data_IF_534279490842
#
_entry.id   IF_534279490842
#
_cell.length_a   1.000
_cell.length_b   1.000
_cell.length_c   1.000
_cell.angle_alpha   90.00
_cell.angle_beta   90.00
_cell.angle_gamma   90.00
#
_symmetry.space_group_name_H-M   'P 1'
#
loop_
_entity.id
_entity.type
_entity.pdbx_description
1 polymer ?
#
# COMPACT_ATOMS: atom_id res chain seq x y z
N UNK A 1 1.35 -18.59 0.21
CA UNK A 1 2.21 -19.34 -0.55
C UNK A 1 3.90 -19.50 -0.79
N UNK A 2 4.55 -18.41 0.15
CA UNK A 2 6.01 -18.31 0.14
C UNK A 2 6.84 -19.74 0.16
N UNK A 3 7.88 -20.02 -0.66
CA UNK A 3 8.87 -21.17 -0.40
C UNK A 3 8.20 -21.52 1.19
N UNK A 4 8.99 -22.86 1.17
CA UNK A 4 8.66 -24.07 2.62
C UNK A 4 9.54 -22.89 3.33
N UNK A 5 10.79 -22.55 2.87
CA UNK A 5 12.11 -22.07 3.79
C UNK A 5 11.70 -20.42 4.44
N UNK A 6 11.19 -19.16 3.44
CA UNK A 6 10.38 -18.67 3.64
C UNK A 6 9.28 -18.22 4.47
N UNK A 7 8.63 -19.43 4.73
CA UNK A 7 7.43 -19.48 5.71
C UNK A 7 7.76 -19.92 6.64
N UNK A 8 8.82 -20.71 6.74
CA UNK A 8 9.19 -21.52 8.12
C UNK A 8 9.90 -19.79 8.86
N UNK A 9 10.97 -19.39 8.26
CA UNK A 9 11.66 -17.83 9.05
C UNK A 9 9.97 -17.02 9.33
N UNK A 10 9.17 -17.16 8.69
CA UNK A 10 8.17 -15.77 9.05
C UNK A 10 7.19 -16.66 10.65
N UNK A 11 6.83 -17.95 10.36
CA UNK A 11 6.27 -18.53 11.34
C UNK A 11 7.14 -18.70 12.46
N UNK A 12 8.69 -18.34 12.61
CA UNK A 12 9.65 -18.96 13.87
C UNK A 12 9.37 -17.19 14.42
N UNK A 13 9.85 -16.14 13.48
CA UNK A 13 9.73 -14.96 14.25
C UNK A 13 8.45 -14.56 14.82
N UNK A 14 7.38 -14.70 13.67
CA UNK A 14 6.26 -14.47 14.62
C UNK A 14 6.10 -15.77 15.91
N UNK A 15 6.39 -16.68 16.23
CA UNK A 15 6.06 -17.31 16.90
C UNK A 15 6.74 -16.53 18.34
N UNK A 16 8.05 -16.31 18.50
CA UNK A 16 8.77 -15.72 19.22
C UNK A 16 8.38 -14.34 19.42
N UNK A 17 7.66 -13.80 18.71
CA UNK A 17 7.01 -12.55 18.92
C UNK A 17 5.74 -12.71 20.23
N UNK A 18 4.73 -13.39 19.57
CA UNK A 18 3.98 -14.08 20.32
C UNK A 18 4.11 -14.26 21.76
N UNK A 19 5.62 -15.32 21.64
CA UNK A 19 5.82 -15.76 23.07
C UNK A 19 6.39 -14.84 24.08
N UNK A 20 6.81 -13.40 23.31
CA UNK A 20 6.89 -12.13 24.01
C UNK A 20 5.91 -11.48 24.59
N UNK A 21 4.77 -11.84 24.39
CA UNK A 21 3.73 -11.17 24.21
C UNK A 21 2.79 -10.38 23.77
N UNK A 22 3.30 -10.23 22.18
CA UNK A 22 2.42 -9.58 21.06
C UNK A 22 1.17 -10.52 21.02
N UNK A 23 -0.23 -10.25 20.29
CA UNK A 23 -0.89 -10.92 19.78
C UNK A 23 -0.32 -10.71 18.03
N UNK A 24 -1.28 -11.67 17.67
CA UNK A 24 -0.91 -11.91 16.25
C UNK A 24 -2.60 -12.74 15.58
N UNK A 25 -3.07 -11.72 14.51
CA UNK A 25 -4.23 -11.83 14.07
C UNK A 25 -4.01 -11.80 12.55
N UNK A 26 -4.98 -12.92 11.80
CA UNK A 26 -5.34 -12.52 10.25
C UNK A 26 -5.44 -11.76 10.20
N UNK A 27 -5.85 -11.60 8.84
CA UNK A 27 -7.11 -10.24 8.52
C UNK A 27 -8.44 -10.93 8.53
N UNK A 28 -8.39 -11.99 7.99
CA UNK A 28 -9.66 -12.93 8.20
C UNK A 28 -10.32 -12.92 9.37
N UNK A 29 -9.68 -13.06 10.22
CA UNK A 29 -9.70 -13.15 11.91
C UNK A 29 -10.46 -11.71 12.18
N UNK A 30 -9.22 -10.89 11.90
CA UNK A 30 -10.02 -9.36 11.84
C UNK A 30 -11.64 -9.28 11.29
N UNK A 31 -11.40 -9.61 10.10
CA UNK A 31 -12.99 -8.99 9.45
C UNK A 31 -14.07 -10.21 10.25
N UNK A 32 -13.58 -11.36 10.36
CA UNK A 32 -14.84 -12.10 11.19
C UNK A 32 -14.83 -11.68 12.48
N UNK A 33 -14.22 -11.07 13.47
CA UNK A 33 -13.95 -10.74 14.26
C UNK A 33 -14.23 -11.54 15.32
N UNK A 34 -13.39 -12.49 15.21
CA UNK A 34 -13.26 -14.23 15.99
C UNK A 34 -11.73 -13.40 16.62
N UNK A 35 -11.47 -15.11 18.01
CA UNK A 35 -10.88 -15.01 18.65
C UNK A 35 -10.52 -13.80 19.53
N UNK A 36 -10.46 -12.66 19.58
CA UNK A 36 -10.91 -11.02 19.90
C UNK A 36 -9.96 -10.07 19.11
N UNK A 37 -9.57 -10.77 17.94
CA UNK A 37 -9.36 -10.06 16.56
C UNK A 37 -11.10 -8.86 16.20
N UNK A 38 -10.32 -7.80 15.79
CA UNK A 38 -11.39 -6.63 15.57
C UNK A 38 -10.98 -6.29 14.33
N UNK A 39 -12.33 -5.75 13.19
CA UNK A 39 -12.03 -5.19 11.99
C UNK A 39 -11.61 -3.73 12.06
N UNK A 40 -12.02 -3.19 13.48
CA UNK A 40 -11.39 -1.65 13.56
C UNK A 40 -11.09 -1.66 14.78
N UNK A 41 -9.90 -1.13 14.87
CA UNK A 41 -8.87 -0.37 16.07
C UNK A 41 -8.84 1.00 16.24
N UNK A 42 -9.31 1.38 17.50
CA UNK A 42 -8.86 3.05 17.78
C UNK A 42 -7.32 3.22 18.13
N UNK A 43 -6.53 3.78 17.47
CA UNK A 43 -5.18 3.80 17.38
C UNK A 43 -5.07 5.49 18.74
N UNK A 44 -6.00 6.05 18.54
CA UNK A 44 -6.15 6.98 19.20
C UNK A 44 -7.56 8.38 19.48
N UNK A 45 -7.54 9.06 20.19
CA UNK A 45 -8.77 9.09 20.01
C UNK A 45 -10.00 9.97 18.73
N UNK A 46 -9.13 10.29 17.78
CA UNK A 46 -9.60 10.54 16.60
C UNK A 46 -9.19 9.72 15.57
N UNK A 47 -8.14 8.72 15.90
CA UNK A 47 -7.36 7.91 14.77
C UNK A 47 -8.06 6.93 14.44
N UNK A 48 -9.08 5.97 13.62
CA UNK A 48 -9.04 4.92 13.86
C UNK A 48 -8.53 3.67 11.92
N UNK A 49 -7.67 2.62 12.26
CA UNK A 49 -7.89 2.13 11.66
C UNK A 49 -8.53 0.66 11.45
N UNK A 50 -8.85 0.04 10.08
CA UNK A 50 -9.82 -0.74 9.65
C UNK A 50 -9.43 -1.37 8.87
N UNK A 51 -9.26 -3.03 9.13
CA UNK A 51 -9.12 -4.00 8.56
C UNK A 51 -10.45 -3.97 7.22
N UNK A 52 -9.88 -3.84 6.21
CA UNK A 52 -10.70 -3.86 4.89
C UNK A 52 -11.00 -5.62 4.07
N UNK A 53 -11.64 -6.04 3.74
CA UNK A 53 -11.87 -7.10 3.25
C UNK A 53 -11.93 -7.12 1.69
N UNK A 54 -10.90 -8.39 1.15
CA UNK A 54 -11.16 -8.85 -0.21
C UNK A 54 -10.78 -10.39 -0.22
N UNK A 55 -11.19 -11.07 -1.22
CA UNK A 55 -11.51 -12.36 -1.86
C UNK A 55 -10.70 -13.38 -1.44
N UNK A 56 -8.80 -12.95 -1.49
CA UNK A 56 -8.51 -13.82 -1.10
C UNK A 56 -7.83 -14.02 0.30
N UNK A 57 -8.57 -13.48 0.99
CA UNK A 57 -8.55 -13.72 2.71
C UNK A 57 -8.86 -15.18 2.93
N UNK A 58 -10.08 -15.58 2.09
CA UNK A 58 -10.46 -16.82 2.25
C UNK A 58 -9.96 -17.78 0.78
N UNK A 59 -9.60 -17.41 -0.43
CA UNK A 59 -9.73 -17.89 -1.42
C UNK A 59 -7.92 -18.03 -1.96
N UNK A 60 -8.28 -18.97 -2.65
CA UNK A 60 -6.82 -19.24 -3.21
C UNK A 60 -6.49 -18.38 -4.39
N UNK A 61 -5.25 -17.77 -4.08
CA UNK A 61 -4.60 -16.38 -4.88
C UNK A 61 -3.54 -17.52 -5.71
N UNK A 62 -3.43 -16.89 -7.23
CA UNK A 62 -2.50 -17.44 -7.98
C UNK A 62 -1.10 -16.66 -7.51
N UNK A 63 -0.90 -15.72 -7.33
CA UNK A 63 0.20 -14.97 -6.76
C UNK A 63 -0.01 -14.78 -5.20
N UNK A 64 1.52 -14.36 -5.20
CA UNK A 64 1.40 -13.99 -3.13
C UNK A 64 1.56 -12.51 -2.96
N UNK A 65 1.33 -11.99 -4.03
CA UNK A 65 0.55 -10.62 -3.68
C UNK A 65 -0.81 -9.96 -3.51
N UNK A 66 -1.68 -11.27 -3.84
CA UNK A 66 -3.13 -11.19 -4.05
C UNK A 66 -3.24 -11.33 -2.34
N UNK A 67 -2.34 -11.77 -1.48
CA UNK A 67 -2.81 -11.98 0.18
C UNK A 67 -2.39 -10.70 0.70
N UNK A 68 -2.23 -9.41 0.19
CA UNK A 68 -1.74 -8.46 0.45
C UNK A 68 -2.72 -8.09 1.61
N UNK A 69 -3.09 -7.67 3.23
CA UNK A 69 -3.55 -7.30 4.12
C UNK A 69 -4.47 -5.35 3.76
N UNK A 70 -5.16 -5.22 3.35
CA UNK A 70 -5.67 -4.62 3.06
C UNK A 70 -6.00 -3.07 4.09
N UNK A 71 -5.71 -1.67 4.40
CA UNK A 71 -6.02 -1.09 5.65
C UNK A 71 -6.62 0.52 4.97
N UNK A 72 -7.75 0.91 5.91
CA UNK A 72 -8.19 2.17 6.16
C UNK A 72 -8.02 2.80 7.17
N UNK A 73 -7.00 3.60 7.26
CA UNK A 73 -6.85 4.16 8.70
C UNK A 73 -7.91 6.07 8.36
N UNK A 74 -8.37 5.84 9.07
CA UNK A 74 -9.41 7.81 9.15
C UNK A 74 -9.08 8.29 10.02
N UNK A 75 -9.11 9.32 9.98
CA UNK A 75 -8.61 10.29 11.17
C UNK A 75 -9.66 12.38 10.73
N UNK A 76 -10.71 12.24 11.83
CA UNK A 76 -11.66 12.91 11.40
C UNK A 76 -12.82 12.28 9.97
N UNK A 77 -12.62 13.17 9.46
CA UNK A 77 -12.93 13.09 7.87
C UNK A 77 -11.61 12.73 6.51
N UNK A 78 -10.49 12.70 7.03
CA UNK A 78 -9.49 12.37 6.02
C UNK A 78 -9.18 10.44 6.61
N UNK A 79 -9.13 10.54 5.29
CA UNK A 79 -9.05 8.79 4.62
C UNK A 79 -7.61 8.34 3.97
N UNK A 80 -6.69 7.74 4.60
CA UNK A 80 -5.47 6.90 3.97
C UNK A 80 -5.79 5.21 3.81
N UNK A 81 -5.62 5.27 1.95
CA UNK A 81 -5.89 3.85 2.02
C UNK A 81 -4.21 3.32 2.01
N UNK A 82 -4.39 1.70 1.88
CA UNK A 82 -3.04 0.92 1.79
C UNK A 82 -3.46 -0.26 1.77
N UNK A 83 -3.13 -0.53 0.26
CA UNK A 83 -3.50 -1.83 -0.07
C UNK A 83 -2.32 -3.19 -0.02
N UNK A 84 -1.20 -2.47 0.35
CA UNK A 84 0.10 -3.66 -0.15
C UNK A 84 0.55 -3.72 -1.42
N UNK A 85 0.58 -4.56 -2.08
CA UNK A 85 0.88 -5.08 -3.33
C UNK A 85 -0.28 -6.28 -4.06
N UNK A 86 -1.39 -5.77 -3.20
CA UNK A 86 -2.84 -6.61 -4.04
C UNK A 86 -3.02 -5.93 -5.71
N UNK A 87 -3.43 -7.08 -5.89
CA UNK A 87 -3.39 -6.93 -8.05
C UNK A 87 -4.86 -6.63 -8.14
N UNK A 88 -4.62 -7.03 -9.74
CA UNK A 88 -6.18 -6.06 -10.35
C UNK A 88 -7.74 -6.99 -9.41
N UNK A 89 -7.37 -8.68 -9.51
CA UNK A 89 -8.51 -9.31 -9.03
C UNK A 89 -8.82 -9.11 -7.55
N UNK A 90 -7.70 -8.58 -6.91
CA UNK A 90 -8.41 -8.22 -5.68
C UNK A 90 -8.53 -6.71 -5.01
N UNK A 91 -8.08 -5.52 -6.30
CA UNK A 91 -8.83 -4.76 -5.64
C UNK A 91 -10.22 -4.20 -6.30
N UNK A 92 -10.39 -5.52 -7.41
CA UNK A 92 -11.60 -5.79 -8.18
C UNK A 92 -12.90 -5.87 -6.90
N UNK A 93 -12.14 -7.19 -5.77
CA UNK A 93 -13.01 -7.65 -4.57
C UNK A 93 -12.87 -6.72 -3.49
N UNK A 94 -12.11 -5.52 -3.67
CA UNK A 94 -11.88 -4.58 -2.22
C UNK A 94 -13.20 -3.73 -2.38
N UNK A 95 -13.15 -3.12 -3.73
CA UNK A 95 -14.00 -2.47 -4.48
C UNK A 95 -15.71 -3.11 -4.03
N UNK A 96 -15.47 -4.13 -4.42
CA UNK A 96 -17.17 -4.71 -4.46
C UNK A 96 -17.20 -4.51 -2.77
N UNK A 97 -16.28 -5.20 -1.98
CA UNK A 97 -16.65 -5.57 -0.47
C UNK A 97 -17.04 -4.84 0.19
N UNK A 98 -16.74 -3.51 -0.12
CA UNK A 98 -16.35 -2.42 1.24
C UNK A 98 -17.04 -1.28 0.59
N UNK A 99 -17.21 -0.29 1.65
CA UNK A 99 -18.01 1.04 1.10
C UNK A 99 -16.80 2.03 1.28
N UNK A 100 -16.20 2.12 -0.31
CA UNK A 100 -14.51 2.86 0.25
C UNK A 100 -14.97 4.17 0.32
N UNK A 101 -14.49 5.11 0.87
CA UNK A 101 -14.42 6.99 0.81
C UNK A 101 -13.39 6.98 0.14
N UNK A 102 -13.38 8.54 -0.59
CA UNK A 102 -12.51 9.16 -1.38
C UNK A 102 -11.29 9.34 -0.32
N UNK A 103 -10.40 9.37 -0.51
CA UNK A 103 -8.90 9.27 -0.03
C UNK A 103 -8.40 10.53 -0.36
N UNK A 104 -7.49 10.87 0.54
CA UNK A 104 -6.81 12.34 0.82
C UNK A 104 -5.35 11.76 0.61
N UNK A 105 -4.87 10.40 1.04
CA UNK A 105 -3.76 9.66 0.82
C UNK A 105 -4.07 8.29 0.47
N UNK A 106 -3.32 8.03 -0.60
CA UNK A 106 -2.95 6.52 -1.51
C UNK A 106 -1.75 6.04 -1.68
N UNK A 107 -1.20 5.12 -0.84
CA UNK A 107 -0.09 4.33 -0.99
C UNK A 107 -0.12 3.89 -2.12
N UNK A 108 0.26 4.38 -2.90
CA UNK A 108 0.31 3.49 -4.51
C UNK A 108 0.48 2.48 -4.71
N UNK A 109 0.05 0.97 -5.04
CA UNK A 109 -0.24 -0.18 -4.94
C UNK A 109 1.14 -0.89 -5.23
N UNK A 110 1.70 -1.70 -4.41
CA UNK A 110 2.81 -2.46 -5.54
C UNK A 110 3.53 -2.15 -6.40
N UNK A 111 3.66 -1.07 -5.49
CA UNK A 111 5.44 0.29 -5.67
C UNK A 111 4.98 0.35 -7.43
N UNK A 112 3.55 0.79 -7.52
CA UNK A 112 3.40 1.46 -8.95
C UNK A 112 3.41 0.50 -9.90
N UNK A 113 3.10 -1.40 -9.79
CA UNK A 113 3.40 -1.90 -10.71
C UNK A 113 2.13 -1.85 -11.73
N UNK A 114 2.20 -2.45 -13.23
CA UNK A 114 0.92 -2.38 -14.27
C UNK A 114 0.37 -3.19 -13.76
N UNK A 115 0.15 -4.23 -12.19
CA UNK A 115 -0.48 -5.09 -12.06
C UNK A 115 -1.87 -4.80 -10.92
N UNK A 116 -1.69 -3.38 -10.49
CA UNK A 116 -2.35 -2.80 -9.88
C UNK A 116 -2.81 -1.72 -9.88
N UNK A 117 -2.91 -0.37 -9.09
CA UNK A 117 -3.59 0.30 -9.32
C UNK A 117 -4.70 0.80 -10.22
N UNK A 118 -5.89 -0.30 -10.49
CA UNK A 118 -6.74 -0.04 -11.42
C UNK A 118 -7.82 0.90 -11.82
N UNK A 119 -8.07 1.57 -12.59
CA UNK A 119 -9.12 2.20 -13.12
C UNK A 119 -10.24 2.25 -12.01
N UNK A 120 -10.39 1.21 -12.09
CA UNK A 120 -11.54 0.44 -10.69
C UNK A 120 -11.36 0.97 -9.48
N UNK A 121 -10.21 0.89 -8.82
CA UNK A 121 -9.96 1.34 -7.31
C UNK A 121 -9.91 2.96 -7.43
N UNK A 122 -9.45 2.90 -8.28
CA UNK A 122 -8.97 5.00 -8.76
C UNK A 122 -10.33 6.07 -8.61
N UNK A 123 -10.96 5.21 -9.65
CA UNK A 123 -12.60 5.87 -9.46
C UNK A 123 -13.15 5.87 -8.69
N UNK A 124 -13.24 5.24 -7.25
CA UNK A 124 -13.98 5.07 -6.12
C UNK A 124 -13.08 6.19 -5.26
N UNK A 125 -11.74 5.99 -5.17
CA UNK A 125 -10.83 6.51 -4.09
C UNK A 125 -10.68 7.62 -4.30
N UNK A 126 -10.79 7.80 -5.51
CA UNK A 126 -10.14 9.38 -6.35
C UNK A 126 -8.91 10.11 -4.99
N UNK A 127 -7.74 9.56 -5.23
CA UNK A 127 -6.24 10.04 -4.01
C UNK A 127 -6.49 11.58 -4.36
N UNK A 128 -6.03 12.17 -3.59
CA UNK A 128 -5.43 13.47 -3.36
C UNK A 128 -3.66 13.66 -3.07
N UNK A 129 -2.97 12.31 -2.79
CA UNK A 129 -2.11 12.39 -2.64
C UNK A 129 -2.02 10.81 -2.55
N UNK A 130 -0.58 10.99 -3.91
CA UNK A 130 -0.12 9.20 -3.95
C UNK A 130 1.10 9.34 -2.98
N UNK A 131 2.08 8.39 -2.83
CA UNK A 131 3.09 7.85 -2.11
C UNK A 131 3.32 6.57 -2.49
N UNK A 132 4.79 6.32 -3.47
CA UNK A 132 5.03 4.85 -4.10
C UNK A 132 6.18 4.68 -3.71
N UNK A 133 6.40 3.67 -2.87
CA UNK A 133 7.64 2.96 -2.43
C UNK A 133 8.34 2.38 -3.57
N UNK A 134 9.04 3.05 -4.36
CA UNK A 134 10.42 2.21 -5.57
C UNK A 134 11.40 3.29 -5.63
N UNK A 135 11.94 2.60 -6.55
CA UNK A 135 13.11 3.45 -7.12
C UNK A 135 12.98 3.93 -8.91
N UNK A 136 12.43 4.98 -8.79
CA UNK A 136 11.21 5.55 -10.04
C UNK A 136 12.57 5.61 -11.26
N UNK A 137 12.32 4.60 -12.09
CA UNK A 137 13.06 4.32 -13.76
C UNK A 137 14.30 3.20 -13.08
N UNK A 138 14.03 2.41 -11.99
CA UNK A 138 14.84 1.64 -12.39
C UNK A 138 14.74 0.32 -13.17
N UNK A 139 15.75 -0.48 -13.69
CA UNK A 139 15.86 -1.48 -14.16
C UNK A 139 16.06 -3.02 -13.84
N UNK A 140 15.61 -2.87 -12.12
CA UNK A 140 16.08 -3.87 -11.19
C UNK A 140 15.25 -4.69 -11.45
N UNK A 141 13.88 -4.79 -12.13
CA UNK A 141 12.78 -5.94 -12.50
C UNK A 141 12.60 -6.04 -13.86
N UNK A 142 12.81 -5.26 -14.37
CA UNK A 142 12.46 -5.24 -16.08
C UNK A 142 12.83 -4.13 -16.66
N UNK A 143 13.57 -4.16 -18.18
CA UNK A 143 14.50 -3.56 -18.75
C UNK A 143 13.36 -2.92 -19.87
N UNK A 144 12.30 -3.39 -19.51
CA UNK A 144 10.81 -2.95 -20.37
C UNK A 144 10.30 -1.32 -19.73
N UNK A 145 11.01 -0.46 -20.35
CA UNK A 145 10.24 1.24 -19.56
C UNK A 145 9.60 1.25 -19.39
N UNK A 146 8.55 1.01 -20.39
CA UNK A 146 6.92 0.74 -19.77
C UNK A 146 6.63 0.04 -18.61
N UNK A 147 7.15 -1.23 -17.88
CA UNK A 147 6.88 -1.53 -16.90
C UNK A 147 7.87 -1.61 -16.02
N UNK A 148 9.30 -0.43 -15.58
CA UNK A 148 9.74 0.25 -14.64
C UNK A 148 9.00 0.85 -13.42
N UNK A 149 8.97 0.21 -12.56
CA UNK A 149 8.23 1.16 -11.24
C UNK A 149 8.43 2.89 -11.25
N UNK A 150 7.75 3.66 -11.18
CA UNK A 150 5.93 3.22 -11.15
C UNK A 150 6.07 3.02 -13.07
N UNK A 151 5.06 1.87 -13.40
CA UNK A 151 4.75 1.50 -14.35
C UNK A 151 3.90 2.61 -15.54
N UNK A 152 4.33 3.11 -16.59
CA UNK A 152 3.29 3.85 -16.95
C UNK A 152 1.85 3.53 -16.90
N UNK A 153 1.38 2.50 -16.80
CA UNK A 153 -0.10 1.85 -16.65
C UNK A 153 -0.45 2.40 -15.24
N UNK A 154 0.36 2.82 -14.29
CA UNK A 154 0.28 3.37 -12.79
C UNK A 154 0.15 4.87 -13.55
N UNK A 155 0.71 5.34 -14.27
CA UNK A 155 0.92 7.23 -14.56
C UNK A 155 -0.24 7.35 -14.94
N UNK A 156 -0.68 6.86 -16.15
CA UNK A 156 -2.22 7.28 -16.88
C UNK A 156 -3.31 6.78 -15.91
N UNK A 157 -3.41 5.88 -15.33
CA UNK A 157 -4.32 5.46 -14.08
C UNK A 157 -4.25 6.65 -12.86
N UNK A 158 -3.24 7.18 -12.88
CA UNK A 158 -3.55 7.89 -11.06
C UNK A 158 -3.39 9.60 -12.05
N UNK A 159 -2.95 9.90 -13.15
CA UNK A 159 -3.37 10.89 -13.46
C UNK A 159 -4.17 11.74 -13.58
N UNK A 160 -5.34 11.30 -14.11
CA UNK A 160 -6.72 12.28 -14.15
C UNK A 160 -7.07 12.34 -12.84
N UNK A 161 -6.58 11.97 -11.91
CA UNK A 161 -7.21 12.05 -10.04
C UNK A 161 -6.39 13.52 -9.63
N UNK A 162 -4.67 13.19 -9.39
CA UNK A 162 -3.99 14.19 -8.77
C UNK A 162 -2.72 14.02 -9.52
N UNK A 163 -1.81 15.03 -9.54
CA UNK A 163 -0.56 15.73 -10.05
C UNK A 163 0.77 14.81 -8.58
N UNK A 164 -0.05 14.67 -7.59
CA UNK A 164 1.03 15.01 -6.17
C UNK A 164 1.39 13.56 -6.03
N UNK A 165 2.21 13.35 -7.09
CA UNK A 165 2.78 11.78 -6.79
C UNK A 165 4.07 11.84 -6.15
N UNK A 166 4.38 10.95 -5.11
CA UNK A 166 5.73 11.38 -4.34
C UNK A 166 6.69 9.83 -4.29
N UNK A 167 7.75 9.59 -4.79
CA UNK A 167 8.73 8.58 -4.93
C UNK A 167 10.04 8.21 -3.70
N UNK A 168 9.94 7.67 -3.27
CA UNK A 168 11.38 6.67 -2.59
C UNK A 168 12.56 7.75 -2.87
N UNK A 169 12.59 6.95 -4.12
CA UNK A 169 14.22 7.43 -4.97
C UNK A 169 13.91 7.41 -6.34
N UNK A 170 14.50 7.79 -6.76
CA UNK A 170 14.74 7.93 -8.71
C UNK A 170 16.28 7.81 -8.82
N UNK A 171 16.41 6.56 -10.46
CA UNK A 171 17.78 7.34 -10.81
C UNK A 171 18.03 8.02 -11.37
N UNK A 172 19.35 8.02 -11.16
CA UNK A 172 19.94 9.50 -11.57
C UNK A 172 20.34 9.44 -13.10
N UNK A 173 20.31 10.37 -13.84
CA UNK A 173 20.29 10.56 -15.30
C UNK A 173 21.47 9.91 -15.88
N UNK A 174 22.75 9.64 -14.43
CA UNK A 174 24.43 9.52 -15.00
C UNK A 174 24.33 7.77 -15.01
N UNK A 175 24.94 7.19 -15.95
CA UNK A 175 25.06 5.87 -15.89
C UNK A 175 25.60 4.95 -14.63
N UNK A 176 26.03 5.97 -13.45
CA UNK A 176 26.23 5.53 -12.48
C UNK A 176 25.68 4.68 -11.20
N UNK A 177 24.60 5.18 -11.56
CA UNK A 177 23.56 4.22 -10.85
C UNK A 177 22.27 5.29 -10.16
N UNK A 178 21.81 4.96 -8.83
CA UNK A 178 20.72 5.65 -8.02
C UNK A 178 20.95 6.55 -7.32
N UNK A 179 20.17 7.97 -7.49
CA UNK A 179 20.65 9.09 -6.32
C UNK A 179 19.33 8.79 -5.45
N UNK A 180 19.75 8.63 -4.46
CA UNK A 180 19.02 8.83 -2.98
C UNK A 180 18.13 9.79 -2.89
N UNK A 181 17.01 9.93 -3.30
CA UNK A 181 16.04 11.20 -2.17
C UNK A 181 16.40 11.19 -0.58
N UNK A 182 17.35 10.31 -0.11
CA UNK A 182 17.21 9.73 1.54
C UNK A 182 16.17 8.92 1.58
N UNK A 183 15.12 8.73 0.90
CA UNK A 183 14.29 7.21 1.05
C UNK A 183 12.80 7.46 1.40
N UNK A 184 12.89 8.86 2.42
CA UNK A 184 11.55 8.69 3.25
C UNK A 184 10.57 9.85 2.52
N UNK A 185 9.46 9.67 2.71
CA UNK A 185 8.13 10.11 2.21
C UNK A 185 7.94 10.43 3.72
N UNK A 186 7.32 11.48 4.51
CA UNK A 186 6.76 11.80 5.96
C UNK A 186 5.63 12.23 5.36
N UNK A 187 4.11 11.92 5.39
CA UNK A 187 3.22 12.53 5.69
C UNK A 187 2.63 12.69 7.05
N UNK A 188 2.02 14.16 7.33
CA UNK A 188 1.63 14.50 8.34
C UNK A 188 -0.23 15.07 7.95
N UNK A 189 -0.58 14.73 9.64
CA UNK A 189 -1.88 15.14 9.13
C UNK A 189 -2.36 15.97 10.65
N UNK A 190 -2.96 16.91 11.17
CA UNK A 190 -3.65 17.19 11.89
C UNK A 190 -5.10 16.92 11.87
N UNK A 191 -5.84 15.90 11.00
CA UNK A 191 -7.21 15.95 10.97
C UNK A 191 -8.03 16.67 9.81
N UNK A 192 -7.13 18.02 9.65
CA UNK A 192 -7.81 18.82 8.41
C UNK A 192 -6.95 18.93 7.24
N UNK A 193 -5.45 19.25 7.59
CA UNK A 193 -4.49 19.57 6.09
C UNK A 193 -3.89 18.49 6.48
N UNK A 194 -3.03 17.87 5.45
CA UNK A 194 -1.90 17.08 4.91
C UNK A 194 -1.09 18.24 4.74
N UNK A 195 -0.06 17.79 5.15
CA UNK A 195 1.61 18.03 4.64
C UNK A 195 2.61 16.82 4.23
N UNK A 196 2.85 17.00 2.64
CA UNK A 196 4.06 15.89 2.86
C UNK A 196 5.31 16.65 2.66
N UNK A 197 6.82 15.54 3.79
CA UNK A 197 7.99 16.27 3.32
C UNK A 197 8.14 14.86 2.64
N UNK A 198 9.35 15.16 1.40
CA UNK A 198 10.24 14.10 1.35
C UNK A 198 11.64 14.73 1.68
N UNK A 199 12.42 13.79 2.06
CA UNK A 199 13.75 13.95 2.35
C UNK A 199 14.09 14.10 0.66
N UNK A 200 15.60 15.17 0.40
CA UNK A 200 15.56 15.51 -0.88
C UNK A 200 15.24 16.30 -1.69
N UNK A 201 14.09 16.60 -0.77
CA UNK A 201 12.76 17.83 -1.85
C UNK A 201 13.64 18.98 -2.33
N UNK A 202 15.24 19.41 -1.61
CA UNK A 202 15.81 20.47 -2.44
C UNK A 202 16.69 19.93 -3.81
N UNK A 203 16.43 18.84 -4.07
CA UNK A 203 17.33 18.17 -5.29
C UNK A 203 16.17 18.57 -6.91
N UNK A 204 14.85 18.63 -6.74
CA UNK A 204 13.61 18.84 -7.36
C UNK A 204 13.60 20.30 -7.53
#
# INVERSE_FOLDING_TARGET
>A
NSTSSIRAKYETLRDAEVEAGATHYTALECWNETDGAQRSYALSENVTMNILYQRFYEEKASDENDYSVCLLITQGTKNYLFTGDLEHKGEESLVKSNDLPACELFKGGHHGSPTSNTPGLLSVIQPQIVCVCCCCGSDEYTDNVENMFPSQAFVDNVAPYTDRVYVTTIVADNAAGYTSMNGNIVVTSDGVTLTVNCSGNDLI
#
